data_IF_560206209829
#
_entry.id   IF_560206209829
#
_cell.length_a   1.000
_cell.length_b   1.000
_cell.length_c   1.000
_cell.angle_alpha   90.00
_cell.angle_beta   90.00
_cell.angle_gamma   90.00
#
_symmetry.space_group_name_H-M   'P 1'
#
loop_
_entity.id
_entity.type
_entity.pdbx_description
1 polymer ?
#
# COMPACT_ATOMS: atom_id res chain seq x y z
N UNK A 1 21.09 32.78 11.30
CA UNK A 1 20.71 31.27 12.38
C UNK A 1 19.49 31.26 12.44
N UNK A 2 18.52 30.57 12.25
CA UNK A 2 19.12 28.67 11.59
C UNK A 2 17.64 28.83 10.43
N UNK A 3 18.17 27.76 9.56
CA UNK A 3 17.76 26.76 8.77
C UNK A 3 16.50 26.06 9.22
N UNK A 4 14.99 26.09 8.49
CA UNK A 4 14.90 24.92 8.23
C UNK A 4 13.24 24.68 7.39
N UNK A 5 13.69 24.49 5.96
CA UNK A 5 13.57 23.51 5.43
C UNK A 5 11.96 22.74 5.51
N UNK A 6 11.36 23.52 4.19
CA UNK A 6 9.97 23.28 3.68
C UNK A 6 10.07 21.50 3.13
N UNK A 7 10.41 21.09 3.88
CA UNK A 7 10.16 19.38 3.54
C UNK A 7 8.65 19.03 3.19
N UNK A 8 8.07 19.26 1.74
CA UNK A 8 7.36 19.03 1.17
C UNK A 8 6.85 17.51 1.77
N UNK A 9 5.77 17.59 2.48
CA UNK A 9 5.25 16.16 2.95
C UNK A 9 4.37 15.71 2.04
N UNK A 10 5.37 15.04 1.21
CA UNK A 10 4.39 14.25 0.11
C UNK A 10 3.19 13.65 1.14
N UNK A 11 2.27 13.99 1.55
CA UNK A 11 0.97 13.30 1.80
C UNK A 11 0.65 11.85 1.13
N UNK A 12 1.54 10.80 1.09
CA UNK A 12 0.93 9.27 0.23
C UNK A 12 -0.49 8.76 1.61
N UNK A 13 -1.37 9.63 0.37
CA UNK A 13 -2.83 9.17 1.04
C UNK A 13 -2.95 7.79 1.47
N UNK A 14 -3.04 7.59 3.01
CA UNK A 14 -3.48 6.38 3.62
C UNK A 14 -4.15 5.99 3.10
N UNK A 15 -4.38 4.50 2.65
CA UNK A 15 -5.53 3.75 2.39
C UNK A 15 -5.93 3.01 3.02
N UNK A 16 -6.83 3.08 3.75
CA UNK A 16 -6.89 1.92 4.78
C UNK A 16 -8.20 0.83 3.96
N UNK A 17 -8.08 -0.87 4.63
CA UNK A 17 -9.10 -1.72 3.92
C UNK A 17 -10.25 -1.29 4.77
N UNK A 18 -11.19 -1.64 4.08
CA UNK A 18 -12.95 -1.47 4.31
C UNK A 18 -13.04 -2.61 5.28
N UNK A 19 -11.66 -3.91 5.08
CA UNK A 19 -12.63 -4.86 5.98
C UNK A 19 -12.04 -5.32 7.39
N UNK A 20 -10.48 -4.83 7.65
CA UNK A 20 -9.45 -5.27 8.85
C UNK A 20 -9.52 -3.88 9.79
N UNK A 21 -9.66 -2.67 8.73
CA UNK A 21 -9.62 -1.29 9.18
C UNK A 21 -7.71 -0.77 9.32
N UNK A 22 -7.19 -1.94 8.82
CA UNK A 22 -5.50 -1.48 8.97
C UNK A 22 -5.17 -0.90 7.01
N UNK A 23 -4.16 0.09 7.73
CA UNK A 23 -3.39 0.38 6.15
C UNK A 23 -3.27 -0.65 5.48
N UNK A 24 -3.57 -0.20 4.17
CA UNK A 24 -2.83 -1.39 2.48
C UNK A 24 -1.79 -1.15 2.73
N UNK A 25 -1.44 -2.03 1.76
CA UNK A 25 0.06 -2.11 1.28
C UNK A 25 0.08 -1.65 -0.09
N UNK A 26 0.89 -0.85 -0.47
CA UNK A 26 1.12 -0.15 -2.14
C UNK A 26 2.03 -0.91 -2.72
N UNK A 27 1.37 -1.59 -3.78
CA UNK A 27 1.80 -3.04 -4.56
C UNK A 27 1.78 -2.24 -6.16
N UNK A 28 3.27 -2.15 -6.24
CA UNK A 28 3.46 -1.06 -7.95
C UNK A 28 3.77 -2.78 -8.89
N UNK A 29 3.24 -2.54 -9.50
CA UNK A 29 3.45 -4.06 -10.43
C UNK A 29 4.28 -3.41 -12.14
N UNK A 30 5.24 -4.14 -12.34
CA UNK A 30 6.05 -4.12 -12.84
C UNK A 30 6.00 -4.89 -14.18
N UNK A 31 4.69 -5.67 -14.25
CA UNK A 31 4.40 -6.64 -15.38
C UNK A 31 4.11 -6.12 -16.50
N UNK A 32 4.37 -6.92 -17.87
CA UNK A 32 4.60 -6.32 -19.19
C UNK A 32 2.85 -5.83 -19.65
N UNK A 33 1.79 -6.54 -18.97
CA UNK A 33 0.42 -5.73 -18.45
C UNK A 33 -0.46 -4.57 -18.18
N UNK A 34 0.84 -4.67 -17.17
CA UNK A 34 0.31 -3.53 -16.68
C UNK A 34 1.89 -2.73 -15.69
N UNK A 35 2.71 -2.47 -16.53
CA UNK A 35 3.81 -1.49 -15.78
C UNK A 35 3.42 -0.20 -15.65
N UNK A 36 3.88 0.09 -13.65
CA UNK A 36 3.86 1.42 -13.07
C UNK A 36 2.17 1.30 -12.32
N UNK A 37 1.57 0.34 -12.60
CA UNK A 37 -0.19 0.52 -12.06
C UNK A 37 -0.16 0.14 -10.59
N UNK A 38 -0.64 1.17 -9.53
CA UNK A 38 -0.57 1.10 -8.60
C UNK A 38 -1.63 0.19 -7.80
N UNK A 39 -1.62 -0.67 -7.06
CA UNK A 39 -2.38 -1.52 -6.07
C UNK A 39 -2.40 -1.58 -4.65
N UNK A 40 -3.64 -1.23 -4.16
CA UNK A 40 -3.61 -1.68 -2.76
C UNK A 40 -4.16 -2.55 -2.03
N UNK A 41 -3.52 -3.66 -1.60
CA UNK A 41 -4.01 -4.68 -0.89
C UNK A 41 -3.95 -5.02 0.59
N UNK A 42 -4.50 -5.71 1.10
CA UNK A 42 -5.07 -5.69 2.92
C UNK A 42 -3.76 -6.71 3.39
N UNK A 43 -3.02 -5.79 4.43
CA UNK A 43 -2.28 -6.30 4.76
C UNK A 43 -2.18 -7.55 5.84
N UNK A 44 -3.33 -7.78 5.63
CA UNK A 44 -3.58 -9.23 6.76
C UNK A 44 -4.16 -10.64 5.62
N UNK A 45 -2.91 -11.19 5.75
CA UNK A 45 -3.37 -12.62 5.06
C UNK A 45 -4.56 -12.99 4.83
N UNK A 46 -4.81 -13.21 3.93
CA UNK A 46 -6.18 -14.02 4.02
C UNK A 46 -6.03 -15.62 3.89
N UNK A 47 -6.77 -16.48 5.18
CA UNK A 47 -6.57 -17.81 5.03
C UNK A 47 -7.79 -18.16 4.48
N UNK A 48 -8.03 -18.64 3.09
CA UNK A 48 -9.10 -19.88 2.20
C UNK A 48 -8.58 -20.92 2.26
N UNK A 49 -9.30 -21.91 2.76
CA UNK A 49 -8.78 -23.63 2.61
C UNK A 49 -7.71 -23.85 2.94
N UNK A 50 -7.12 -23.45 4.00
CA UNK A 50 -6.10 -23.68 4.95
C UNK A 50 -4.49 -23.25 4.65
N UNK A 51 -4.80 -22.22 3.25
CA UNK A 51 -3.76 -22.04 2.51
C UNK A 51 -3.47 -20.11 3.03
N UNK A 52 -2.42 -19.72 3.19
CA UNK A 52 -1.97 -18.35 3.20
C UNK A 52 -2.30 -17.35 1.87
N UNK A 53 -3.14 -16.55 1.83
CA UNK A 53 -3.11 -15.91 0.39
C UNK A 53 -3.05 -14.43 0.99
N UNK A 54 -1.92 -13.76 0.17
CA UNK A 54 -1.25 -12.63 0.41
C UNK A 54 -1.36 -12.11 -0.82
N UNK A 55 -2.27 -11.27 -1.40
CA UNK A 55 -2.67 -10.64 -3.05
C UNK A 55 -1.44 -9.38 -3.16
#
# INVERSE_FOLDING_TARGET
MSSMSSVAENEEKLVYCKYCGKVCIKLIFTTKDNPGRVFFACPTPRFIGGQVWMD
#
